data_IF_158984872141
#
_entry.id   IF_158984872141
#
_cell.length_a   1.000
_cell.length_b   1.000
_cell.length_c   1.000
_cell.angle_alpha   90.00
_cell.angle_beta   90.00
_cell.angle_gamma   90.00
#
_symmetry.space_group_name_H-M   'P 1'
#
loop_
_entity.id
_entity.type
_entity.pdbx_description
1 polymer ?
#
# COMPACT_ATOMS: atom_id res chain seq x y z
N UNK A 1 23.47 -32.97 -23.93
CA UNK A 1 22.76 -33.09 -24.97
C UNK A 1 21.71 -31.79 -24.36
N UNK A 2 22.42 -29.94 -24.91
CA UNK A 2 21.63 -28.97 -24.14
C UNK A 2 20.44 -28.46 -25.52
N UNK A 3 19.47 -28.91 -25.42
CA UNK A 3 18.33 -28.11 -26.03
C UNK A 3 16.89 -27.93 -25.11
N UNK A 4 17.02 -26.86 -24.68
CA UNK A 4 16.04 -26.07 -24.46
C UNK A 4 15.47 -25.32 -24.74
N UNK A 5 14.91 -25.35 -26.14
CA UNK A 5 14.28 -24.52 -27.30
C UNK A 5 13.28 -23.21 -26.46
N UNK A 6 14.43 -22.34 -26.42
CA UNK A 6 14.21 -20.83 -26.50
C UNK A 6 12.96 -20.73 -27.98
N UNK A 7 11.46 -21.25 -27.78
CA UNK A 7 10.98 -19.92 -29.28
C UNK A 7 11.34 -19.12 -28.85
N UNK A 8 11.83 -18.45 -31.00
CA UNK A 8 12.07 -17.13 -30.44
C UNK A 8 10.74 -16.34 -30.95
N UNK A 9 10.49 -15.68 -29.77
CA UNK A 9 9.20 -15.17 -29.61
C UNK A 9 8.12 -15.74 -28.59
N UNK A 10 8.31 -16.57 -27.76
CA UNK A 10 7.66 -17.10 -27.25
C UNK A 10 7.37 -16.46 -25.51
N UNK A 11 5.91 -16.24 -25.15
CA UNK A 11 6.04 -15.84 -23.68
C UNK A 11 6.88 -16.77 -22.44
N UNK A 12 7.73 -16.09 -22.10
CA UNK A 12 8.98 -16.82 -20.47
C UNK A 12 7.95 -17.76 -20.17
N UNK A 13 7.99 -19.20 -19.87
CA UNK A 13 7.51 -20.11 -18.98
C UNK A 13 7.62 -19.54 -17.33
N UNK A 14 6.85 -19.86 -16.71
CA UNK A 14 6.11 -19.27 -15.26
C UNK A 14 7.46 -19.59 -14.49
N UNK A 15 8.36 -20.41 -14.86
CA UNK A 15 9.54 -21.06 -14.07
C UNK A 15 10.46 -20.40 -14.85
N UNK A 16 10.75 -19.91 -16.11
CA UNK A 16 12.00 -18.77 -16.27
C UNK A 16 11.04 -17.61 -15.65
N UNK A 17 9.97 -17.10 -15.43
CA UNK A 17 9.80 -15.52 -15.10
C UNK A 17 9.85 -15.72 -13.40
N UNK A 18 9.59 -16.48 -12.91
CA UNK A 18 10.08 -16.51 -11.27
C UNK A 18 11.58 -16.73 -11.01
N UNK A 19 12.23 -17.85 -11.95
CA UNK A 19 13.37 -18.04 -11.36
C UNK A 19 14.57 -18.23 -12.46
N UNK A 20 14.31 -17.14 -13.11
CA UNK A 20 15.57 -16.68 -14.01
C UNK A 20 16.04 -15.20 -13.51
N UNK A 21 16.95 -15.58 -13.82
CA UNK A 21 18.15 -13.83 -13.23
C UNK A 21 18.35 -13.13 -14.75
N UNK A 22 18.24 -13.53 -15.64
CA UNK A 22 18.17 -12.58 -17.03
C UNK A 22 17.36 -11.41 -16.86
N UNK A 23 18.20 -10.16 -17.55
CA UNK A 23 17.92 -8.88 -16.84
C UNK A 23 16.39 -8.96 -18.05
N UNK A 24 16.45 -9.38 -18.93
CA UNK A 24 15.12 -9.30 -19.87
C UNK A 24 13.61 -9.70 -19.79
N UNK A 25 13.44 -10.48 -18.34
CA UNK A 25 13.31 -11.25 -17.43
C UNK A 25 12.81 -10.53 -16.58
N UNK A 26 13.93 -9.64 -15.90
CA UNK A 26 13.16 -8.95 -15.04
C UNK A 26 12.62 -7.54 -15.30
N UNK A 27 12.81 -7.01 -16.52
CA UNK A 27 11.89 -5.81 -17.17
C UNK A 27 10.60 -6.55 -17.19
N UNK A 28 10.43 -8.27 -17.93
CA UNK A 28 9.16 -8.63 -18.00
C UNK A 28 8.63 -8.77 -16.47
N UNK A 29 8.99 -9.25 -15.66
CA UNK A 29 8.53 -8.82 -13.80
C UNK A 29 8.36 -7.71 -13.65
N UNK A 30 8.59 -6.80 -13.85
CA UNK A 30 8.19 -5.47 -13.30
C UNK A 30 6.81 -4.74 -14.61
N UNK A 31 6.87 -5.29 -16.22
CA UNK A 31 5.73 -4.56 -16.58
C UNK A 31 4.62 -5.60 -16.26
N UNK A 32 4.95 -6.71 -15.88
CA UNK A 32 3.84 -7.74 -15.19
C UNK A 32 3.41 -7.46 -13.48
N UNK A 33 3.98 -6.79 -13.07
CA UNK A 33 3.85 -6.30 -12.02
C UNK A 33 3.06 -4.78 -12.35
N UNK A 34 3.18 -3.83 -13.13
CA UNK A 34 2.46 -2.86 -13.40
C UNK A 34 1.13 -2.97 -14.47
N UNK A 35 1.36 -3.76 -14.62
CA UNK A 35 0.16 -4.35 -15.62
C UNK A 35 -1.40 -4.62 -14.18
N UNK A 36 -0.80 -5.40 -13.67
CA UNK A 36 -1.25 -5.82 -11.88
C UNK A 36 -1.66 -4.14 -11.70
N UNK A 37 -1.68 -3.82 -11.70
CA UNK A 37 -2.01 -2.04 -11.37
C UNK A 37 -2.85 -1.16 -12.38
N UNK A 38 -3.06 -1.73 -14.00
CA UNK A 38 -3.36 -1.19 -15.07
C UNK A 38 -2.53 0.08 -15.35
N UNK A 39 -1.46 0.11 -15.26
CA UNK A 39 -0.20 1.41 -15.45
C UNK A 39 0.80 1.12 -16.70
N UNK A 40 0.51 0.00 -16.89
CA UNK A 40 1.50 -0.29 -18.31
C UNK A 40 1.63 0.52 -19.59
N UNK A 41 0.40 1.18 -19.45
CA UNK A 41 1.92 2.50 -20.48
C UNK A 41 2.37 3.41 -20.12
N UNK A 42 2.57 3.38 -18.74
CA UNK A 42 3.54 4.47 -18.04
C UNK A 42 4.89 3.86 -17.49
N UNK A 43 4.84 2.28 -17.27
CA UNK A 43 5.99 2.07 -16.90
C UNK A 43 6.99 2.42 -17.22
N UNK A 44 7.52 3.03 -18.27
CA UNK A 44 9.25 3.58 -18.99
C UNK A 44 8.78 5.04 -17.98
N UNK A 45 8.37 5.62 -17.42
CA UNK A 45 7.86 6.61 -17.00
C UNK A 45 8.19 6.63 -15.53
N UNK A 46 7.94 5.73 -14.95
CA UNK A 46 7.61 5.13 -13.67
C UNK A 46 8.61 4.13 -13.17
N UNK A 47 9.56 3.23 -14.23
CA UNK A 47 11.24 2.70 -14.70
C UNK A 47 12.19 3.62 -13.59
N UNK A 48 12.18 5.24 -14.60
CA UNK A 48 12.83 6.21 -14.74
C UNK A 48 13.36 6.60 -13.42
N UNK A 49 12.42 6.74 -12.05
CA UNK A 49 12.36 7.16 -10.82
C UNK A 49 13.10 6.40 -9.96
N UNK A 50 13.32 6.51 -8.57
CA UNK A 50 13.87 5.78 -7.49
C UNK A 50 12.78 4.93 -7.38
N UNK A 51 13.31 3.71 -6.73
CA UNK A 51 12.48 2.66 -6.87
C UNK A 51 11.18 2.77 -5.59
N UNK A 52 11.39 3.46 -4.61
CA UNK A 52 10.38 3.71 -3.81
C UNK A 52 9.34 4.77 -4.20
N UNK A 53 10.19 5.74 -5.65
CA UNK A 53 8.91 6.46 -5.56
C UNK A 53 8.45 5.90 -6.80
N UNK A 54 8.81 4.99 -7.68
CA UNK A 54 8.37 4.14 -8.64
C UNK A 54 7.27 3.30 -8.19
N UNK A 55 7.32 2.83 -6.90
CA UNK A 55 6.24 1.95 -6.29
C UNK A 55 5.30 2.96 -5.71
N UNK A 56 5.14 4.43 -5.32
CA UNK A 56 4.51 4.81 -4.99
C UNK A 56 3.79 5.64 -5.75
N UNK A 57 3.97 5.82 -6.98
CA UNK A 57 3.57 6.36 -7.68
C UNK A 57 2.94 5.32 -8.65
N UNK A 58 3.29 4.49 -9.09
CA UNK A 58 2.60 3.23 -9.37
C UNK A 58 1.17 2.84 -8.82
N UNK A 59 1.09 3.50 -7.06
CA UNK A 59 0.00 2.94 -6.80
C UNK A 59 -0.87 4.18 -6.20
N UNK A 60 -0.18 5.31 -6.35
CA UNK A 60 -1.04 6.84 -7.16
C UNK A 60 -1.83 6.74 -7.83
N UNK A 61 -1.18 6.30 -9.09
CA UNK A 61 -1.98 6.21 -10.06
C UNK A 61 -3.31 5.32 -10.28
N UNK A 62 -2.81 4.17 -9.49
CA UNK A 62 -3.70 3.26 -9.49
C UNK A 62 -5.14 3.74 -8.57
N UNK A 63 -4.52 4.01 -7.45
CA UNK A 63 -5.84 4.77 -6.58
C UNK A 63 -6.49 5.67 -7.34
N UNK A 64 -5.81 7.27 -7.90
CA UNK A 64 -6.32 7.69 -8.95
C UNK A 64 -7.40 7.19 -9.63
N UNK A 65 -7.28 6.08 -10.13
CA UNK A 65 -8.00 5.75 -11.09
C UNK A 65 -9.32 5.21 -10.21
N UNK A 66 -9.33 4.28 -9.44
CA UNK A 66 -9.86 3.25 -8.99
C UNK A 66 -11.00 4.14 -7.82
N UNK A 67 -10.39 5.08 -7.41
CA UNK A 67 -10.84 5.78 -6.10
C UNK A 67 -11.21 7.03 -6.64
N UNK A 68 -12.68 7.49 -7.01
CA UNK A 68 -13.89 7.94 -7.81
C UNK A 68 -13.53 9.66 -6.39
N UNK A 69 -13.46 9.28 -5.47
CA UNK A 69 -13.15 10.34 -4.41
C UNK A 69 -12.06 10.79 -4.20
N UNK A 70 -11.35 10.47 -4.63
CA UNK A 70 -9.84 10.99 -4.40
C UNK A 70 -9.26 12.43 -5.43
N UNK A 71 -8.97 13.34 -4.75
CA UNK A 71 -8.93 14.62 -5.42
C UNK A 71 -6.99 14.74 -5.78
N UNK A 72 -6.97 16.05 -5.91
CA UNK A 72 -5.63 16.67 -5.98
C UNK A 72 -4.83 16.72 -5.23
N UNK A 73 -5.53 17.09 -4.50
CA UNK A 73 -4.92 17.80 -3.12
C UNK A 73 -4.57 16.21 -2.22
N UNK A 74 -5.29 15.02 -1.96
CA UNK A 74 -5.02 14.40 -1.79
C UNK A 74 -3.73 13.67 -2.04
N UNK A 75 -3.82 13.34 -3.21
CA UNK A 75 -2.53 12.90 -4.53
C UNK A 75 -1.17 13.89 -3.89
N UNK A 76 -1.31 15.06 -3.82
CA UNK A 76 -0.21 16.08 -3.55
C UNK A 76 0.55 15.48 -2.17
N UNK A 77 -0.80 15.21 -0.79
CA UNK A 77 -0.72 15.27 0.27
C UNK A 77 0.17 13.61 0.29
N UNK A 78 0.11 12.61 -0.61
CA UNK A 78 0.92 11.32 -0.35
C UNK A 78 2.18 12.03 -0.70
N UNK A 79 2.26 12.49 -2.00
CA UNK A 79 3.93 12.78 -2.26
C UNK A 79 4.40 14.05 -1.75
N UNK A 80 4.16 14.50 -1.31
CA UNK A 80 4.80 15.36 -0.32
C UNK A 80 5.24 14.44 1.24
N UNK A 81 4.54 13.71 1.54
CA UNK A 81 4.32 12.42 2.66
C UNK A 81 5.54 11.87 1.95
N UNK A 82 6.11 11.10 1.13
CA UNK A 82 6.80 11.02 -0.09
C UNK A 82 8.42 10.99 -0.03
N UNK A 83 8.03 12.33 -0.37
CA UNK A 83 9.21 12.80 -0.55
C UNK A 83 10.34 13.78 0.74
N UNK A 84 9.11 13.69 1.91
CA UNK A 84 10.08 14.25 3.09
C UNK A 84 10.41 13.30 4.16
N UNK A 85 9.60 12.40 4.05
CA UNK A 85 9.85 10.89 4.58
C UNK A 85 11.46 10.62 5.44
N UNK A 86 11.70 10.84 4.16
CA UNK A 86 13.47 10.48 4.17
C UNK A 86 15.07 10.92 4.55
N UNK A 87 14.33 12.13 4.63
CA UNK A 87 14.81 13.15 5.07
C UNK A 87 14.69 13.34 6.79
N UNK A 88 13.92 12.50 7.49
CA UNK A 88 13.27 13.02 8.67
C UNK A 88 13.95 11.60 9.55
N UNK A 89 14.69 12.04 11.07
CA UNK A 89 15.01 11.50 11.83
C UNK A 89 13.41 10.71 12.81
N UNK A 90 13.79 9.46 13.23
CA UNK A 90 12.34 8.83 14.16
C UNK A 90 12.22 10.37 15.48
N UNK A 91 13.11 11.11 15.75
CA UNK A 91 12.91 12.10 17.02
C UNK A 91 12.07 13.49 16.25
N UNK A 92 12.56 13.55 14.98
CA UNK A 92 11.52 14.50 14.24
C UNK A 92 10.48 14.24 13.88
N UNK A 93 9.99 12.84 13.38
CA UNK A 93 8.14 12.42 12.96
C UNK A 93 7.79 12.44 14.45
N UNK A 94 8.51 11.79 15.74
CA UNK A 94 7.95 11.86 16.95
C UNK A 94 7.27 13.15 17.49
N UNK A 95 8.03 14.36 17.35
CA UNK A 95 7.94 15.16 17.97
C UNK A 95 6.94 16.32 17.11
N UNK A 96 6.36 15.86 16.18
CA UNK A 96 5.37 16.19 15.01
C UNK A 96 4.10 16.68 16.22
N UNK A 97 3.60 17.81 15.76
CA UNK A 97 2.30 18.20 16.59
C UNK A 97 1.09 18.55 15.40
N UNK A 98 0.36 17.62 15.82
CA UNK A 98 -0.98 18.02 14.45
C UNK A 98 -1.72 18.84 15.03
N UNK A 99 -2.67 20.19 14.15
CA UNK A 99 -3.47 21.27 14.94
C UNK A 99 -4.81 20.37 15.45
N UNK A 100 -5.07 19.91 14.52
CA UNK A 100 -6.79 18.73 14.82
C UNK A 100 -5.99 17.60 14.11
N UNK A 101 -7.27 16.40 14.31
CA UNK A 101 -7.07 15.35 13.59
C UNK A 101 -8.21 15.23 12.49
N UNK A 102 -7.78 15.15 11.47
CA UNK A 102 -8.74 15.06 9.89
C UNK A 102 -9.40 13.69 9.84
N UNK A 103 -10.72 13.37 9.91
CA UNK A 103 -11.22 12.03 9.12
C UNK A 103 -10.86 11.42 8.24
N UNK A 104 -10.74 12.86 7.17
CA UNK A 104 -10.36 11.93 5.74
C UNK A 104 -8.65 12.03 5.68
N UNK A 105 -7.95 12.81 6.64
CA UNK A 105 -6.51 12.37 6.04
C UNK A 105 -6.32 11.06 6.57
N UNK A 106 -7.11 10.23 7.67
CA UNK A 106 -7.06 8.91 8.80
C UNK A 106 -7.05 8.28 7.69
N UNK A 107 -8.56 8.56 6.84
CA UNK A 107 -9.12 7.30 5.73
C UNK A 107 -8.49 7.10 4.82
N UNK A 108 -7.54 8.20 4.77
CA UNK A 108 -6.58 8.14 3.15
C UNK A 108 -5.57 7.36 3.29
N UNK A 109 -4.89 7.68 4.44
CA UNK A 109 -4.00 7.25 5.42
C UNK A 109 -4.21 5.25 4.88
N UNK A 110 -5.35 5.24 5.63
CA UNK A 110 -6.13 3.86 5.42
C UNK A 110 -5.84 3.23 3.98
N UNK A 111 -6.70 3.67 2.88
CA UNK A 111 -6.44 3.46 1.46
C UNK A 111 -4.92 3.32 0.84
N UNK A 112 -3.94 3.97 1.39
CA UNK A 112 -2.70 3.95 1.14
C UNK A 112 -2.34 2.61 1.82
N UNK A 113 -1.95 2.34 3.10
CA UNK A 113 -1.54 1.35 3.29
C UNK A 113 -2.05 0.11 2.63
N UNK A 114 -3.54 0.05 2.55
CA UNK A 114 -4.12 -0.76 2.49
C UNK A 114 -3.33 -1.32 0.58
N UNK A 115 -3.30 -0.41 0.07
CA UNK A 115 -2.86 -0.44 -1.42
C UNK A 115 -1.68 -0.96 -1.34
N UNK A 116 -1.14 -0.22 -0.50
CA UNK A 116 0.41 -0.61 -0.53
C UNK A 116 0.89 -2.15 0.11
N UNK A 117 -0.12 -2.75 0.93
CA UNK A 117 -0.15 -4.23 1.14
C UNK A 117 -0.74 -4.91 -0.13
N UNK A 118 -1.41 -4.30 -1.01
CA UNK A 118 -1.72 -5.28 -2.16
C UNK A 118 -0.61 -5.35 -3.42
N UNK A 119 0.22 -3.87 -3.29
CA UNK A 119 1.84 -4.00 -3.98
C UNK A 119 2.58 -4.98 -3.41
N UNK A 120 2.71 -4.81 -2.22
CA UNK A 120 3.59 -6.05 -1.77
C UNK A 120 3.26 -7.30 -1.85
N UNK A 121 2.01 -7.45 -1.90
CA UNK A 121 1.34 -9.08 -2.50
C UNK A 121 1.48 -9.21 -3.81
N UNK A 122 1.47 -7.98 -5.08
CA UNK A 122 1.60 -7.88 -6.37
C UNK A 122 2.97 -8.07 -6.62
N UNK A 123 4.10 -7.30 -6.07
CA UNK A 123 5.51 -7.37 -6.02
C UNK A 123 6.10 -8.94 -5.79
N UNK A 124 5.56 -9.76 -4.73
CA UNK A 124 5.99 -10.85 -4.30
C UNK A 124 5.61 -11.91 -5.36
N UNK A 125 3.97 -11.87 -6.34
CA UNK A 125 3.48 -12.72 -7.04
C UNK A 125 4.24 -12.38 -8.17
N UNK A 126 5.13 -11.30 -8.88
CA UNK A 126 5.77 -10.48 -9.69
C UNK A 126 7.06 -10.99 -9.75
N UNK A 127 7.64 -11.47 -8.90
CA UNK A 127 8.73 -12.27 -8.52
C UNK A 127 10.13 -10.96 -8.10
N UNK A 128 9.72 -10.41 -7.26
CA UNK A 128 9.89 -9.12 -6.53
C UNK A 128 10.86 -8.14 -7.83
N UNK A 129 9.97 -7.60 -8.56
CA UNK A 129 10.36 -6.18 -8.98
C UNK A 129 10.83 -5.39 -8.53
N UNK A 130 10.66 -5.10 -7.07
CA UNK A 130 10.85 -3.94 -6.42
C UNK A 130 11.37 -4.29 -5.04
N UNK A 131 12.53 -3.76 -4.43
CA UNK A 131 13.02 -4.68 -3.26
C UNK A 131 12.09 -4.66 -2.18
N UNK A 132 11.57 -5.37 -1.61
CA UNK A 132 10.77 -5.48 -0.43
C UNK A 132 11.13 -4.02 0.50
N UNK A 133 12.01 -4.00 1.14
CA UNK A 133 12.38 -2.20 1.50
C UNK A 133 11.98 -1.08 1.22
N UNK A 134 11.44 -1.08 0.06
CA UNK A 134 11.24 -0.06 -0.31
C UNK A 134 9.61 0.10 -0.31
N UNK A 135 9.43 -1.01 -0.11
CA UNK A 135 7.32 -1.29 0.07
C UNK A 135 7.11 -1.19 1.69
N UNK A 136 8.26 -1.59 2.38
CA UNK A 136 7.60 -1.61 3.85
C UNK A 136 6.67 -0.71 4.42
N UNK A 137 6.10 -0.51 5.43
CA UNK A 137 5.19 0.81 5.55
C UNK A 137 5.85 1.54 6.50
N UNK A 138 6.54 0.47 7.21
CA UNK A 138 7.47 1.72 8.47
C UNK A 138 8.63 2.55 7.45
N UNK A 139 9.15 2.18 6.11
CA UNK A 139 9.75 2.96 5.72
C UNK A 139 9.13 3.89 4.50
N UNK A 140 7.73 3.28 3.90
CA UNK A 140 7.15 4.21 3.10
C UNK A 140 6.37 5.20 3.37
N UNK A 141 5.51 5.08 4.47
CA UNK A 141 4.93 5.99 5.36
C UNK A 141 5.03 6.20 6.94
N UNK A 142 4.67 7.47 7.26
CA UNK A 142 4.14 8.05 8.93
C UNK A 142 2.80 8.79 8.35
N UNK A 143 1.89 7.91 9.09
CA UNK A 143 0.60 8.77 9.66
C UNK A 143 0.60 10.37 10.13
N UNK A 144 1.48 10.79 10.64
CA UNK A 144 1.62 11.80 11.47
C UNK A 144 2.21 12.78 10.36
N UNK A 145 2.96 12.73 9.58
CA UNK A 145 3.80 13.53 8.83
C UNK A 145 2.78 13.68 7.48
N UNK A 146 2.44 12.60 6.94
CA UNK A 146 1.47 12.45 5.86
C UNK A 146 0.10 13.43 6.38
N UNK A 147 -0.54 13.44 7.87
CA UNK A 147 -1.20 14.11 8.41
C UNK A 147 -1.14 15.61 7.98
N UNK A 148 -0.12 15.87 8.74
CA UNK A 148 0.80 17.11 8.44
C UNK A 148 0.31 18.05 7.15
N UNK A 149 1.13 16.68 6.32
CA UNK A 149 1.31 17.53 4.29
C UNK A 149 -0.36 17.61 4.44
N UNK A 150 -0.66 17.02 4.63
CA UNK A 150 -2.64 16.86 3.86
C UNK A 150 -3.40 17.96 4.60
N UNK A 151 -3.09 18.83 5.92
CA UNK A 151 -3.61 19.82 6.15
C UNK A 151 -3.43 21.02 5.47
N UNK A 152 -1.96 21.14 5.64
CA UNK A 152 -0.97 22.00 4.36
C UNK A 152 -1.24 22.27 3.07
N UNK A 153 -1.55 20.91 2.69
CA UNK A 153 -2.71 20.71 1.11
C UNK A 153 -3.95 21.14 0.99
N UNK A 154 -4.57 20.90 2.12
CA UNK A 154 -6.09 21.30 2.05
C UNK A 154 -6.04 23.14 2.37
N UNK A 155 -4.97 23.59 3.21
CA UNK A 155 -5.17 25.04 3.31
C UNK A 155 -4.59 25.68 2.27
N UNK A 156 -3.63 24.98 1.13
CA UNK A 156 -3.69 25.71 0.07
C UNK A 156 -2.55 26.29 0.56
N UNK A 157 -1.39 25.68 1.18
CA UNK A 157 -0.05 26.45 1.25
C UNK A 157 0.63 26.33 0.55
N UNK A 158 1.78 27.37 0.10
CA UNK A 158 2.67 27.42 -1.31
C UNK A 158 3.93 25.94 -1.07
N UNK A 159 4.11 25.43 -2.29
CA UNK A 159 4.55 24.06 -2.38
C UNK A 159 6.11 24.71 -1.68
N UNK A 160 6.79 25.83 -1.21
CA UNK A 160 7.79 25.57 -0.60
C UNK A 160 7.55 25.53 1.20
N UNK A 161 6.14 25.73 1.50
CA UNK A 161 5.82 25.70 2.94
C UNK A 161 5.52 23.79 2.93
N UNK A 162 4.73 23.28 2.44
CA UNK A 162 4.54 22.04 1.92
C UNK A 162 5.72 21.05 1.91
N UNK A 163 7.10 21.63 1.39
CA UNK A 163 8.08 21.12 1.17
C UNK A 163 9.13 21.50 1.82
N UNK A 164 8.80 22.08 2.83
CA UNK A 164 10.23 22.40 3.65
C UNK A 164 11.03 23.28 3.01
N UNK A 165 10.83 23.97 2.12
CA UNK A 165 12.00 24.92 1.70
C UNK A 165 13.02 24.39 1.04
N UNK A 166 12.65 23.09 0.70
CA UNK A 166 13.45 22.00 -0.12
C UNK A 166 13.65 22.25 -1.75
N UNK A 167 14.52 22.68 -2.59
CA UNK A 167 13.81 23.14 -3.61
C UNK A 167 14.30 21.69 -4.39
N UNK A 168 15.45 20.85 -4.47
CA UNK A 168 14.95 19.69 -5.09
C UNK A 168 13.99 19.02 -4.79
N UNK A 169 13.66 18.79 -3.69
CA UNK A 169 11.99 18.42 -3.55
C UNK A 169 10.77 18.80 -4.14
N UNK A 170 10.73 20.48 -4.57
CA UNK A 170 9.67 20.58 -5.18
C UNK A 170 9.78 20.56 -6.64
N UNK A 171 11.19 20.27 -7.17
CA UNK A 171 11.23 19.65 -8.60
C UNK A 171 10.54 18.50 -8.72
N UNK A 172 10.94 17.73 -7.95
CA UNK A 172 10.84 16.18 -8.05
C UNK A 172 9.24 15.79 -7.83
N UNK A 173 8.87 16.77 -6.59
CA UNK A 173 7.19 16.53 -6.52
C UNK A 173 6.61 17.05 -7.73
N UNK A 174 6.87 18.19 -8.59
CA UNK A 174 6.21 18.68 -9.72
C UNK A 174 6.27 18.14 -11.01
N UNK A 175 7.62 17.24 -11.18
CA UNK A 175 7.83 15.85 -12.08
C UNK A 175 6.64 14.73 -11.40
N UNK A 176 6.91 13.92 -10.16
CA UNK A 176 5.66 13.12 -10.18
C UNK A 176 4.62 13.60 -9.82
N UNK A 177 4.00 14.87 -9.76
CA UNK A 177 2.87 15.27 -10.01
C UNK A 177 2.24 15.22 -11.77
N UNK A 178 2.94 15.71 -12.36
CA UNK A 178 3.15 15.38 -13.61
C UNK A 178 2.51 13.96 -14.38
N UNK A 179 3.58 13.58 -13.85
CA UNK A 179 3.34 11.78 -14.50
C UNK A 179 2.20 11.53 -13.92
N UNK A 180 1.73 11.37 -12.72
CA UNK A 180 -0.08 11.00 -12.31
C UNK A 180 -1.08 11.58 -12.71
N UNK A 181 -0.52 12.91 -13.09
CA UNK A 181 -1.95 13.73 -14.07
C UNK A 181 -2.19 12.92 -15.07
N UNK A 182 -0.91 13.09 -16.03
CA UNK A 182 -1.24 12.82 -16.97
C UNK A 182 -1.05 11.18 -16.96
N UNK A 183 -0.95 9.84 -16.46
CA UNK A 183 -1.80 9.04 -16.16
C UNK A 183 -2.66 8.97 -15.94
N UNK A 184 -3.47 9.87 -14.99
CA UNK A 184 -4.89 9.90 -14.64
C UNK A 184 -5.75 10.21 -15.73
N UNK A 185 -5.27 10.87 -16.71
CA UNK A 185 -6.03 11.76 -17.39
C UNK A 185 -6.73 10.80 -18.71
N UNK A 186 -5.51 9.75 -19.13
CA UNK A 186 -5.47 8.82 -19.92
C UNK A 186 -6.10 7.52 -19.67
N UNK A 187 -6.50 7.58 -18.74
CA UNK A 187 -7.22 6.28 -17.99
C UNK A 187 -8.69 7.07 -18.40
N UNK A 188 -9.06 8.42 -18.47
CA UNK A 188 -10.20 9.21 -18.36
C UNK A 188 -10.56 9.44 -17.06
N UNK A 189 -9.66 9.62 -15.84
CA UNK A 189 -9.64 10.23 -14.70
C UNK A 189 -9.26 11.70 -14.90
N UNK A 190 -9.91 12.27 -14.51
CA UNK A 190 -9.38 13.79 -14.48
C UNK A 190 -9.53 14.47 -12.83
N UNK A 191 -8.79 14.35 -12.06
CA UNK A 191 -8.98 14.60 -10.55
C UNK A 191 -8.74 15.98 -10.13
N UNK A 192 -9.78 16.33 -9.50
CA UNK A 192 -10.42 17.41 -8.97
C UNK A 192 -10.12 18.25 -8.09
N UNK A 193 -9.58 19.27 -8.16
CA UNK A 193 -9.31 20.03 -6.76
C UNK A 193 -9.83 19.92 -5.54
N UNK A 194 -8.99 19.42 -4.56
CA UNK A 194 -9.53 19.25 -3.69
C UNK A 194 -11.02 20.30 -2.88
N UNK A 195 -11.45 19.94 -1.32
CA UNK A 195 -12.04 20.88 -1.23
C UNK A 195 -11.42 21.79 -0.44
N UNK A 196 -11.39 23.03 -0.78
CA UNK A 196 -10.93 24.39 0.11
C UNK A 196 -11.31 24.49 1.49
N UNK A 197 -10.60 24.82 2.66
CA UNK A 197 -11.20 24.99 3.79
C UNK A 197 -11.15 26.50 3.78
N UNK A 198 -12.23 27.25 3.11
CA UNK A 198 -12.61 28.49 3.32
C UNK A 198 -12.56 28.83 5.12
N UNK A 199 -11.33 29.58 5.72
CA UNK A 199 -11.82 29.61 6.62
C UNK A 199 -12.87 30.49 7.29
N UNK A 200 -14.28 29.27 7.48
CA UNK A 200 -15.40 30.37 7.91
C UNK A 200 -15.82 29.10 9.70
N UNK A 201 -14.65 29.55 9.96
CA UNK A 201 -15.47 29.29 11.55
C UNK A 201 -16.68 29.41 12.10
N UNK A 202 -17.96 29.28 11.87
CA UNK A 202 -19.27 29.21 12.03
C UNK A 202 -18.92 29.76 13.88
N UNK A 203 -19.66 30.46 14.45
CA UNK A 203 -19.50 31.04 15.91
C UNK A 203 -20.50 29.89 16.30
N UNK A 204 -20.18 28.77 17.16
CA UNK A 204 -21.16 28.13 18.11
C UNK A 204 -21.71 28.91 19.03
N UNK A 205 -23.03 29.33 18.51
CA UNK A 205 -23.90 29.97 19.43
C UNK A 205 -24.86 28.67 19.66
N UNK A 206 -24.95 28.73 20.93
CA UNK A 206 -25.62 27.36 21.81
C UNK A 206 -27.22 27.30 21.20
N UNK A 207 -27.15 26.15 20.22
CA UNK A 207 -28.51 25.82 19.93
C UNK A 207 -28.58 24.36 19.79
N UNK A 208 -29.34 23.68 20.37
CA UNK A 208 -30.04 22.39 20.32
C UNK A 208 -29.60 21.59 18.93
N UNK A 209 -28.85 20.23 19.69
CA UNK A 209 -28.36 19.27 18.05
C UNK A 209 -29.75 18.57 17.93
N UNK A 210 -30.43 19.32 16.71
CA UNK A 210 -30.64 18.28 15.66
C UNK A 210 -30.51 18.07 14.62
N UNK A 211 -29.88 17.06 14.66
CA UNK A 211 -29.62 15.86 13.30
C UNK A 211 -30.39 16.49 12.02
N UNK A 212 -29.36 16.90 11.51
CA UNK A 212 -29.76 16.95 9.75
C UNK A 212 -28.79 16.48 9.05
N UNK A 213 -28.63 15.43 9.13
CA UNK A 213 -27.85 14.15 8.03
C UNK A 213 -28.18 14.41 6.82
N UNK A 214 -28.34 15.16 5.79
CA UNK A 214 -29.05 15.15 4.41
C UNK A 214 -27.76 15.84 3.01
N UNK A 215 -26.77 14.78 2.97
CA UNK A 215 -26.54 14.68 1.98
C UNK A 215 -26.12 13.12 1.59
N UNK A 216 -26.50 11.54 1.81
CA UNK A 216 -26.43 10.77 0.52
C UNK A 216 -28.38 10.33 0.62
N UNK A 217 -28.63 10.18 -0.51
CA UNK A 217 -29.79 9.84 -0.81
C UNK A 217 -29.28 8.29 -1.12
N UNK A 218 -29.60 7.02 -0.49
CA UNK A 218 -29.41 5.52 -0.75
C UNK A 218 -30.53 5.29 -1.62
N UNK A 219 -30.38 4.44 -2.90
CA UNK A 219 -31.60 4.32 -3.66
C UNK A 219 -32.09 2.69 -2.60
N UNK A 220 -33.19 2.63 -2.42
CA UNK A 220 -34.12 1.95 -1.26
C UNK A 220 -33.52 0.84 -2.49
N UNK A 221 -33.43 -0.45 -1.76
CA UNK A 221 -33.16 -1.76 -2.48
C UNK A 221 -34.68 -2.71 -1.29
N UNK A 222 -35.97 -2.61 -2.07
CA UNK A 222 -37.00 -3.50 -1.94
C UNK A 222 -36.48 -4.90 -1.76
N UNK A 223 -36.54 -5.53 0.30
CA UNK A 223 -36.28 -6.61 0.08
C UNK A 223 -37.34 -7.35 -0.01
N UNK A 224 -37.58 -8.25 -1.32
CA UNK A 224 -38.47 -9.24 -1.38
C UNK A 224 -37.95 -10.73 -1.12
N UNK A 225 -38.37 -11.24 -0.01
CA UNK A 225 -38.30 -12.44 0.71
C UNK A 225 -38.15 -13.57 -0.11
N UNK A 226 -37.26 -14.59 -0.09
CA UNK A 226 -36.92 -15.74 -0.64
C UNK A 226 -36.22 -16.07 -0.64
N UNK A 227 -36.33 -17.24 -0.26
CA UNK A 227 -36.49 -18.87 0.79
C UNK A 227 -35.15 -19.54 0.46
N UNK A 228 -34.10 -19.97 1.56
CA UNK A 228 -33.44 -20.87 1.86
C UNK A 228 -33.44 -22.53 1.18
N UNK A 229 -32.72 -22.68 -0.18
CA UNK A 229 -32.86 -24.56 -0.12
C UNK A 229 -31.60 -24.21 -1.20
N UNK A 230 -30.32 -25.14 -0.27
CA UNK A 230 -29.50 -25.50 -0.43
C UNK A 230 -28.91 -26.50 0.44
N UNK A 231 -29.24 -27.78 0.03
CA UNK A 231 -29.37 -29.41 0.95
C UNK A 231 -28.33 -29.22 2.09
N UNK A 232 -28.75 -30.07 3.28
CA UNK A 232 -28.03 -31.11 4.27
C UNK A 232 -26.91 -31.71 3.85
N UNK A 233 -25.70 -31.77 4.94
CA UNK A 233 -24.67 -32.81 4.89
C UNK A 233 -25.02 -32.85 6.38
N UNK A 234 -24.93 -34.29 7.02
CA UNK A 234 -25.29 -34.54 8.30
C UNK A 234 -24.04 -34.37 9.25
N UNK A 235 -23.86 -34.04 10.70
CA UNK A 235 -23.21 -33.80 11.48
C UNK A 235 -23.42 -34.91 12.47
N UNK A 236 -21.96 -35.80 12.65
CA UNK A 236 -21.54 -36.48 13.52
C UNK A 236 -21.71 -35.45 14.63
N UNK A 237 -22.31 -36.38 16.16
CA UNK A 237 -21.78 -36.02 17.19
C UNK A 237 -20.53 -36.41 17.52
N UNK A 238 -19.41 -35.56 18.45
CA UNK A 238 -18.67 -36.34 19.13
C UNK A 238 -18.45 -34.88 20.10
N UNK A 239 -18.01 -35.78 21.12
CA UNK A 239 -18.42 -35.31 23.06
C UNK A 239 -17.44 -34.00 23.49
N UNK A 240 -18.01 -32.69 23.58
CA UNK A 240 -16.94 -32.46 24.65
C UNK A 240 -16.19 -33.02 25.78
N UNK A 241 -15.44 -32.59 25.53
CA UNK A 241 -14.17 -32.70 26.60
C UNK A 241 -13.02 -31.42 26.52
N UNK A 242 -12.90 -30.44 27.28
CA UNK A 242 -12.04 -29.63 28.04
C UNK A 242 -10.81 -29.25 27.22
N UNK A 243 -11.17 -27.49 27.43
CA UNK A 243 -10.33 -26.95 27.45
C UNK A 243 -10.20 -25.52 28.04
N UNK A 244 -9.51 -25.44 28.76
CA UNK A 244 -9.52 -24.57 30.03
C UNK A 244 -9.24 -23.12 29.67
N UNK A 245 -10.13 -22.14 30.11
CA UNK A 245 -9.87 -21.04 29.73
C UNK A 245 -8.25 -20.39 30.74
N UNK A 246 -7.67 -19.79 30.37
CA UNK A 246 -6.39 -18.64 31.04
C UNK A 246 -6.46 -16.99 30.98
N UNK A 247 -7.29 -16.73 31.94
CA UNK A 247 -7.12 -15.47 31.99
C UNK A 247 -5.73 -15.01 32.20
N UNK A 248 -5.69 -13.64 31.17
CA UNK A 248 -4.58 -12.00 31.84
C UNK A 248 -4.42 -11.66 32.58
N UNK A 249 -3.92 -11.45 33.64
CA UNK A 249 -3.37 -10.93 34.70
C UNK A 249 -3.28 -9.12 34.12
N UNK A 250 -4.07 -8.43 34.93
CA UNK A 250 -4.70 -6.83 34.90
C UNK A 250 -2.83 -6.45 35.86
N UNK A 251 -1.63 -5.77 35.13
CA UNK A 251 -0.91 -4.75 35.85
C UNK A 251 -1.01 -3.24 35.25
N UNK A 252 -0.92 -2.51 36.76
CA UNK A 252 -1.03 -0.98 36.37
C UNK A 252 0.04 -0.72 37.33
N UNK A 253 1.02 0.14 36.84
CA UNK A 253 2.03 0.70 37.37
C UNK A 253 3.59 0.72 37.18
N UNK A 254 3.91 1.81 36.32
CA UNK A 254 5.14 2.15 36.55
C UNK A 254 6.97 1.55 36.15
N UNK A 255 7.22 2.65 34.97
CA UNK A 255 8.22 2.62 34.54
C UNK A 255 9.11 1.27 33.62
N UNK A 256 9.17 2.63 32.59
CA UNK A 256 10.79 2.29 31.87
C UNK A 256 11.83 1.13 31.90
N UNK A 257 11.42 0.25 30.84
CA UNK A 257 12.51 -0.55 29.71
C UNK A 257 11.92 -0.89 28.37
N UNK A 258 12.02 -0.59 27.10
CA UNK A 258 11.55 -0.40 26.39
C UNK A 258 13.12 -1.60 25.68
N UNK A 259 12.83 -2.98 26.19
CA UNK A 259 13.35 -4.30 26.00
C UNK A 259 12.38 -5.36 25.39
N UNK A 260 11.87 -5.17 24.22
CA UNK A 260 11.17 -5.96 23.27
C UNK A 260 11.02 -5.75 22.08
N UNK A 261 12.29 -5.93 21.76
CA UNK A 261 11.96 -5.68 20.08
C UNK A 261 12.22 -7.20 19.26
N UNK A 262 11.34 -7.91 18.76
CA UNK A 262 11.62 -9.28 18.29
C UNK A 262 12.83 -8.90 17.31
N UNK A 263 14.07 -9.69 17.47
CA UNK A 263 15.24 -10.19 16.64
C UNK A 263 14.85 -10.95 15.72
N UNK A 264 14.66 -10.23 14.03
CA UNK A 264 14.55 -10.99 13.12
C UNK A 264 15.34 -11.15 12.41
N UNK A 265 16.62 -10.67 12.84
CA UNK A 265 17.80 -10.99 12.06
C UNK A 265 18.57 -12.26 12.08
N UNK A 266 18.00 -13.41 12.88
CA UNK A 266 18.56 -14.46 13.06
C UNK A 266 18.32 -15.67 12.12
N UNK A 267 17.32 -15.18 11.09
CA UNK A 267 16.87 -16.76 10.34
C UNK A 267 17.79 -16.33 8.64
N UNK A 268 18.50 -16.04 8.14
CA UNK A 268 19.16 -15.74 7.26
C UNK A 268 20.38 -16.98 6.82
N UNK A 269 20.31 -17.77 8.17
CA UNK A 269 21.41 -18.53 7.71
C UNK A 269 21.15 -20.11 7.80
N UNK A 270 20.07 -20.68 8.26
CA UNK A 270 19.89 -22.04 7.92
C UNK A 270 18.20 -22.39 6.58
N UNK A 271 18.31 -21.34 5.60
CA UNK A 271 17.56 -22.05 4.37
C UNK A 271 18.71 -22.53 3.41
N UNK A 272 19.86 -22.36 3.58
CA UNK A 272 20.95 -22.23 2.51
C UNK A 272 21.21 -24.00 2.40
N UNK A 273 20.74 -24.59 3.52
CA UNK A 273 21.58 -26.20 3.69
C UNK A 273 21.41 -27.46 3.37
N UNK A 274 19.61 -27.27 3.13
CA UNK A 274 18.53 -28.31 3.03
C UNK A 274 18.71 -28.92 1.30
N UNK A 275 19.57 -28.19 0.61
CA UNK A 275 18.98 -28.19 -0.87
C UNK A 275 20.82 -29.39 -1.44
N UNK A 276 21.56 -29.63 -0.50
CA UNK A 276 22.54 -30.52 -0.66
C UNK A 276 22.81 -31.68 0.27
N UNK A 277 22.29 -32.94 -0.05
CA UNK A 277 22.46 -34.09 0.07
C UNK A 277 21.05 -35.00 -0.51
N UNK A 278 21.14 -36.10 -1.73
CA UNK A 278 20.84 -37.16 -1.57
C UNK A 278 20.75 -37.36 -3.29
N UNK A 279 22.37 -38.18 -3.45
CA UNK A 279 21.94 -38.84 -4.53
C UNK A 279 21.56 -40.02 -4.37
N UNK A 280 20.43 -40.01 -5.48
CA UNK A 280 19.93 -41.45 -5.57
C UNK A 280 20.08 -41.72 -6.84
N UNK A 281 20.39 -43.31 -6.82
CA UNK A 281 21.10 -43.93 -7.86
C UNK A 281 19.91 -44.45 -8.32
N UNK A 282 19.35 -44.85 -9.76
CA UNK A 282 18.15 -45.96 -10.41
C UNK A 282 18.95 -47.44 -10.17
N UNK A 283 17.69 -47.82 -9.55
CA UNK A 283 17.23 -49.25 -9.93
C UNK A 283 16.92 -49.78 -8.50
N UNK A 284 16.05 -50.70 -9.00
CA UNK A 284 15.32 -51.26 -8.54
C UNK A 284 13.92 -51.36 -7.55
N UNK A 285 12.68 -51.23 -8.54
CA UNK A 285 11.31 -51.55 -7.56
C UNK A 285 10.92 -52.78 -9.03
N UNK A 286 10.65 -54.10 -9.00
CA UNK A 286 9.88 -54.92 -9.45
C UNK A 286 8.16 -54.92 -8.39
N UNK A 287 7.27 -54.29 -9.07
CA UNK A 287 5.86 -55.42 -9.33
C UNK A 287 5.12 -54.58 -10.02
#
# INVERSE_FOLDING_TARGET
MNETNLTPGGTPTARELWLSNNPDIQIQRFYTCMACFHVERWTEGIRSLDSHLAATCCLLIYLSVQVDSLTLTDVEAFLAQTLCLPGKSGSQLSSLQLSYVDSRAVHLAFIFLRGLITLMACNSACGYPFDMMDLMPWNTFDGKLFHQKYLLCLERKPLDVILEKQESLIMEFKKLRTIIIEASEAQNRVLQPGPTRTSSLLPVTGGSFTRRDQFYASPSCDQRNERNEWHNVPRHQTTNQGRQFYPYPNQRGENNSWQGVPDWQASHHDLDRDFRTHNLKPGDYGW
#
